data_IF_548955862130
#
_entry.id   IF_548955862130
#
_cell.length_a   1.000
_cell.length_b   1.000
_cell.length_c   1.000
_cell.angle_alpha   90.00
_cell.angle_beta   90.00
_cell.angle_gamma   90.00
#
_symmetry.space_group_name_H-M   'P 1'
#
loop_
_entity.id
_entity.type
_entity.pdbx_description
1 polymer ?
#
# COMPACT_ATOMS: atom_id res chain seq x y z
N UNK A 1 -2.39 -41.44 -12.98
CA UNK A 1 -3.04 -40.29 -12.34
C UNK A 1 -2.24 -39.38 -11.92
N UNK A 2 -1.78 -38.05 -12.82
CA UNK A 2 -1.26 -37.25 -12.28
C UNK A 2 -1.53 -36.52 -11.01
N UNK A 3 -0.63 -36.62 -10.16
CA UNK A 3 -0.99 -36.14 -8.81
C UNK A 3 -0.62 -34.63 -9.72
N UNK A 4 -1.74 -33.22 -9.58
CA UNK A 4 -1.83 -32.06 -9.92
C UNK A 4 -1.76 -31.89 -8.20
N UNK A 5 -0.73 -31.26 -8.08
CA UNK A 5 0.08 -30.79 -6.65
C UNK A 5 -0.71 -29.84 -6.32
N UNK A 6 -1.26 -29.88 -5.06
CA UNK A 6 -1.83 -28.67 -4.45
C UNK A 6 -0.82 -27.06 -4.05
N UNK A 7 0.26 -27.15 -4.88
CA UNK A 7 0.49 -26.19 -4.72
C UNK A 7 0.68 -25.25 -5.77
N UNK A 8 -0.35 -25.59 -7.16
CA UNK A 8 -0.22 -24.73 -8.09
C UNK A 8 -1.44 -23.62 -7.61
N UNK A 9 -2.49 -24.26 -7.05
CA UNK A 9 -3.35 -23.09 -6.64
C UNK A 9 -3.30 -21.68 -5.92
N UNK A 10 -2.49 -21.74 -5.22
CA UNK A 10 -1.85 -19.90 -4.44
C UNK A 10 -0.94 -19.28 -5.59
N UNK A 11 -0.42 -19.76 -6.54
CA UNK A 11 0.79 -19.52 -7.55
C UNK A 11 0.00 -18.42 -8.39
N UNK A 12 -1.56 -18.55 -8.86
CA UNK A 12 -1.75 -17.66 -10.12
C UNK A 12 -2.98 -17.10 -9.56
N UNK A 13 -2.28 -16.33 -8.20
CA UNK A 13 -3.81 -15.20 -7.84
C UNK A 13 -3.65 -13.85 -8.66
N UNK A 14 -2.15 -13.82 -9.79
CA UNK A 14 -2.62 -12.22 -10.53
C UNK A 14 -1.62 -11.13 -9.37
N UNK A 15 -1.16 -11.41 -8.33
CA UNK A 15 -0.55 -10.73 -7.15
C UNK A 15 0.47 -9.84 -8.02
N UNK A 16 1.29 -10.15 -9.18
CA UNK A 16 2.40 -9.32 -10.11
C UNK A 16 1.98 -8.63 -11.05
N UNK A 17 0.38 -9.16 -11.34
CA UNK A 17 -0.19 -8.84 -12.42
C UNK A 17 -0.53 -7.35 -11.83
N UNK A 18 -1.52 -7.82 -10.92
CA UNK A 18 -1.97 -6.58 -10.04
C UNK A 18 -1.39 -5.57 -10.00
N UNK A 19 0.29 -6.07 -9.01
CA UNK A 19 1.32 -4.93 -8.90
C UNK A 19 1.98 -4.37 -9.82
N UNK A 20 1.80 -4.89 -11.17
CA UNK A 20 2.39 -4.11 -12.20
C UNK A 20 1.32 -2.82 -12.68
N UNK A 21 0.36 -2.76 -12.40
CA UNK A 21 -1.31 -2.46 -13.11
C UNK A 21 -1.12 -1.38 -12.23
N UNK A 22 -1.42 -1.63 -10.95
CA UNK A 22 -1.35 0.12 -9.76
C UNK A 22 -0.37 0.12 -10.19
N UNK A 23 0.69 0.23 -9.90
CA UNK A 23 2.35 0.90 -10.21
C UNK A 23 3.03 1.10 -11.64
N UNK A 24 2.10 0.85 -12.17
CA UNK A 24 2.30 0.94 -14.16
C UNK A 24 4.10 0.27 -14.12
N UNK A 25 4.34 -0.59 -13.71
CA UNK A 25 5.59 -1.08 -14.00
C UNK A 25 5.42 -1.96 -14.78
N UNK A 26 6.47 -2.50 -15.42
CA UNK A 26 7.08 -3.87 -16.27
C UNK A 26 7.82 -4.90 -15.74
N UNK A 27 7.43 -5.07 -14.61
CA UNK A 27 7.87 -6.42 -13.35
C UNK A 27 7.55 -7.91 -14.07
N UNK A 28 8.53 -8.32 -14.40
CA UNK A 28 7.75 -9.62 -15.03
C UNK A 28 7.00 -10.67 -14.20
N UNK A 29 5.92 -10.65 -14.61
CA UNK A 29 4.85 -11.55 -13.71
C UNK A 29 5.27 -12.88 -15.14
N UNK A 30 5.74 -14.05 -14.31
CA UNK A 30 5.60 -15.02 -14.76
C UNK A 30 4.75 -15.89 -14.33
N UNK A 31 4.16 -17.30 -14.71
CA UNK A 31 3.25 -18.34 -14.11
C UNK A 31 4.44 -19.03 -13.21
N UNK A 32 5.61 -18.95 -12.91
CA UNK A 32 6.65 -19.33 -12.20
C UNK A 32 6.45 -19.89 -10.90
N UNK A 33 6.87 -20.33 -10.35
CA UNK A 33 7.06 -20.98 -8.92
C UNK A 33 7.90 -19.97 -8.40
N UNK A 34 7.91 -19.05 -7.76
CA UNK A 34 8.87 -17.92 -6.71
C UNK A 34 8.87 -17.06 -7.74
N UNK A 35 8.22 -16.30 -8.36
CA UNK A 35 8.66 -15.42 -9.62
C UNK A 35 8.59 -14.42 -9.18
N UNK A 36 8.94 -13.85 -7.73
CA UNK A 36 9.36 -13.41 -6.97
C UNK A 36 10.34 -13.31 -5.88
N UNK A 37 11.09 -13.72 -5.66
CA UNK A 37 12.60 -14.17 -4.73
C UNK A 37 12.55 -13.12 -4.02
N UNK A 38 12.53 -12.17 -4.27
CA UNK A 38 13.33 -10.32 -4.12
C UNK A 38 12.18 -9.51 -3.82
N UNK A 39 12.08 -8.66 -2.56
CA UNK A 39 10.88 -8.00 -2.78
C UNK A 39 10.79 -6.87 -3.67
N UNK A 40 10.13 -6.94 -5.02
CA UNK A 40 10.23 -5.56 -6.01
C UNK A 40 9.45 -4.16 -4.73
N UNK A 41 10.35 -3.56 -4.43
CA UNK A 41 9.44 -2.09 -4.03
C UNK A 41 9.37 -0.63 -5.11
N UNK A 42 8.39 -0.26 -5.65
CA UNK A 42 7.62 0.81 -6.13
C UNK A 42 7.17 1.90 -5.41
N UNK A 43 7.66 3.08 -5.46
CA UNK A 43 7.31 4.29 -5.00
C UNK A 43 5.79 4.79 -5.78
N UNK A 44 4.44 4.99 -5.73
CA UNK A 44 3.55 5.46 -6.36
C UNK A 44 3.01 7.03 -5.98
N UNK A 45 2.52 7.66 -6.69
CA UNK A 45 2.00 8.69 -6.00
C UNK A 45 0.33 8.64 -6.42
N UNK A 46 -0.21 8.39 -5.40
CA UNK A 46 -1.60 8.22 -5.54
C UNK A 46 -2.16 9.88 -4.82
N UNK A 47 -3.27 10.51 -5.76
CA UNK A 47 -3.56 12.11 -5.71
C UNK A 47 -3.81 12.32 -4.79
N UNK A 48 -4.69 11.61 -3.45
CA UNK A 48 -5.28 12.24 -2.55
C UNK A 48 -4.40 11.51 -1.26
N UNK A 49 -4.18 10.87 -1.61
CA UNK A 49 -3.05 9.76 -0.24
C UNK A 49 -1.73 10.38 -0.17
N UNK A 50 -0.76 11.09 -1.64
CA UNK A 50 0.84 11.21 -1.93
C UNK A 50 1.43 10.19 -1.97
N UNK A 51 2.88 10.20 -1.72
CA UNK A 51 3.87 8.87 -2.33
C UNK A 51 3.33 7.84 -1.09
N UNK A 52 2.91 6.67 -1.84
CA UNK A 52 2.49 4.90 -1.07
C UNK A 52 4.09 4.13 -1.52
N UNK A 53 4.55 3.51 -1.00
CA UNK A 53 5.33 2.12 -1.66
C UNK A 53 4.51 1.57 -1.62
N UNK A 54 4.30 0.14 -2.79
CA UNK A 54 3.83 -1.01 -2.79
C UNK A 54 5.41 -1.76 -2.77
N UNK A 55 4.79 -3.13 -2.28
CA UNK A 55 6.56 -4.06 -2.04
C UNK A 55 5.50 -5.68 -2.62
N UNK A 56 5.39 -5.88 -3.72
CA UNK A 56 5.10 -7.01 -4.10
C UNK A 56 6.45 -8.55 -3.72
N UNK A 57 5.93 -8.86 -2.66
CA UNK A 57 6.32 -9.60 -1.93
C UNK A 57 6.17 -11.50 -2.33
N UNK A 58 7.13 -12.63 -2.35
CA UNK A 58 6.94 -13.77 -2.00
C UNK A 58 5.62 -14.34 -1.90
N UNK A 59 4.88 -14.45 -2.86
CA UNK A 59 3.67 -15.68 -2.38
C UNK A 59 3.81 -16.96 -1.32
N UNK A 60 2.47 -16.40 -1.00
CA UNK A 60 2.27 -17.29 0.32
C UNK A 60 1.86 -18.74 -0.13
N UNK A 61 2.97 -19.89 0.12
CA UNK A 61 2.48 -21.16 0.00
C UNK A 61 2.43 -22.38 1.09
N UNK A 62 1.16 -23.24 0.55
CA UNK A 62 0.76 -23.77 1.95
C UNK A 62 1.94 -25.04 1.99
N UNK A 63 2.49 -25.22 3.54
CA UNK A 63 3.66 -26.36 3.19
C UNK A 63 4.72 -25.68 2.92
N UNK A 64 5.40 -24.02 3.52
CA UNK A 64 6.86 -23.77 3.49
C UNK A 64 7.44 -25.45 4.11
N UNK A 65 8.64 -25.74 3.91
CA UNK A 65 9.25 -26.58 4.44
C UNK A 65 9.89 -25.93 4.88
N UNK A 66 10.20 -26.02 6.87
CA UNK A 66 10.89 -25.59 7.77
C UNK A 66 12.44 -24.49 7.08
N UNK A 67 12.95 -25.12 5.83
CA UNK A 67 14.49 -25.00 5.68
C UNK A 67 14.29 -23.30 4.69
N UNK A 68 13.05 -23.02 4.30
CA UNK A 68 12.38 -22.01 3.49
C UNK A 68 12.09 -20.87 4.25
N UNK A 69 11.66 -21.42 5.18
CA UNK A 69 10.81 -20.31 6.30
C UNK A 69 11.83 -19.08 6.58
N UNK A 70 13.52 -19.81 7.07
CA UNK A 70 14.40 -18.78 6.99
C UNK A 70 14.77 -18.04 6.43
N UNK A 71 14.83 -18.41 4.99
CA UNK A 71 15.26 -17.74 3.50
C UNK A 71 13.82 -16.51 3.19
N UNK A 72 12.75 -16.75 3.57
CA UNK A 72 11.48 -15.89 3.64
C UNK A 72 11.79 -15.22 4.78
N UNK A 73 12.52 -15.22 6.00
CA UNK A 73 11.69 -14.40 7.05
C UNK A 73 12.00 -13.23 6.93
N UNK A 74 13.25 -12.37 6.03
CA UNK A 74 13.47 -11.65 5.76
C UNK A 74 12.10 -10.71 5.10
N UNK A 75 11.81 -11.18 3.99
CA UNK A 75 10.37 -10.73 3.17
C UNK A 75 9.25 -10.87 4.10
N UNK A 76 9.38 -11.88 4.86
CA UNK A 76 7.92 -11.41 5.79
C UNK A 76 7.79 -10.54 6.97
N UNK A 77 9.23 -9.96 7.08
CA UNK A 77 9.56 -9.10 8.35
C UNK A 77 9.11 -8.04 7.91
N UNK A 78 8.91 -7.69 6.07
CA UNK A 78 9.02 -6.79 5.96
C UNK A 78 7.42 -6.06 5.56
N UNK A 79 6.82 -7.31 5.53
CA UNK A 79 5.04 -7.72 5.53
C UNK A 79 4.91 -7.34 6.94
N UNK A 80 5.49 -7.62 7.78
CA UNK A 80 5.10 -7.11 8.90
C UNK A 80 4.87 -5.81 9.59
N UNK A 81 5.88 -4.57 8.45
CA UNK A 81 6.28 -3.20 9.23
C UNK A 81 5.28 -2.34 8.20
N UNK A 82 4.67 -3.16 7.61
CA UNK A 82 3.83 -2.14 6.14
C UNK A 82 2.64 -1.88 7.23
N UNK A 83 2.24 -0.84 6.62
CA UNK A 83 0.80 0.23 7.24
C UNK A 83 -0.11 -0.54 6.60
N UNK A 84 -0.31 -1.46 5.62
CA UNK A 84 -1.76 -1.82 5.36
C UNK A 84 -1.14 -3.34 4.46
N UNK A 85 -1.68 -4.48 4.42
CA UNK A 85 -1.88 -5.56 3.58
C UNK A 85 -2.60 -5.66 2.88
N UNK A 86 -2.38 -6.00 1.34
CA UNK A 86 -2.86 -6.22 0.25
C UNK A 86 -3.29 -7.68 0.24
N UNK A 87 -4.07 -8.54 0.56
CA UNK A 87 -4.44 -9.85 0.33
C UNK A 87 -5.42 -10.47 -0.88
N UNK A 88 -4.39 -10.53 -2.17
CA UNK A 88 -4.83 -10.96 -3.12
C UNK A 88 -5.60 -12.11 -3.50
N UNK A 89 -6.61 -12.25 -3.83
CA UNK A 89 -7.61 -13.50 -4.02
C UNK A 89 -7.74 -13.84 -5.55
N UNK A 90 -7.55 -14.68 -5.79
CA UNK A 90 -8.48 -15.35 -7.14
C UNK A 90 -9.87 -15.67 -7.01
N UNK A 91 -10.46 -14.55 -7.56
CA UNK A 91 -12.02 -14.68 -7.42
C UNK A 91 -12.99 -15.76 -7.76
N UNK A 92 -12.60 -16.56 -8.91
CA UNK A 92 -12.93 -17.56 -9.58
C UNK A 92 -12.22 -18.88 -9.06
N UNK A 93 -11.66 -18.91 -7.63
CA UNK A 93 -11.13 -20.50 -6.88
C UNK A 93 -12.40 -20.60 -6.22
N UNK A 94 -12.64 -21.88 -6.43
CA UNK A 94 -13.64 -22.38 -5.43
C UNK A 94 -13.12 -22.64 -3.99
N UNK A 95 -11.34 -22.56 -4.19
CA UNK A 95 -11.10 -22.68 -2.47
C UNK A 95 -10.75 -21.59 -2.10
N UNK A 96 -11.22 -19.80 -2.69
CA UNK A 96 -10.81 -19.03 -2.02
C UNK A 96 -10.87 -18.92 -0.39
N UNK A 97 -12.02 -19.11 0.45
CA UNK A 97 -12.28 -19.38 1.37
C UNK A 97 -11.17 -19.72 2.47
N UNK A 98 -10.65 -20.98 2.09
CA UNK A 98 -9.61 -21.77 2.26
C UNK A 98 -8.13 -20.97 2.33
N UNK A 99 -8.21 -20.49 1.42
CA UNK A 99 -6.82 -19.90 0.90
C UNK A 99 -6.69 -18.77 2.08
N UNK A 100 -7.91 -17.46 1.92
CA UNK A 100 -8.03 -16.78 3.14
C UNK A 100 -7.34 -17.25 4.61
N UNK A 101 -8.41 -17.98 5.13
CA UNK A 101 -7.37 -18.90 6.60
C UNK A 101 -6.15 -19.26 6.74
N UNK A 102 -5.84 -19.88 5.64
CA UNK A 102 -4.34 -20.41 5.47
C UNK A 102 -3.57 -19.18 5.79
N UNK A 103 -3.62 -18.09 4.87
CA UNK A 103 -2.76 -16.74 4.57
C UNK A 103 -3.47 -15.99 6.35
N UNK A 104 -4.39 -16.09 6.49
CA UNK A 104 -4.32 -15.60 8.34
C UNK A 104 -3.42 -16.33 9.09
N UNK A 105 -3.43 -17.87 8.90
CA UNK A 105 -2.14 -18.16 9.89
C UNK A 105 -0.87 -18.17 9.97
N UNK A 106 -0.49 -18.27 8.55
CA UNK A 106 0.46 -17.57 8.41
C UNK A 106 0.71 -16.23 8.82
N UNK A 107 -0.43 -15.03 8.73
CA UNK A 107 0.05 -13.54 9.28
C UNK A 107 0.50 -13.98 11.02
N UNK A 108 -0.54 -14.58 11.54
CA UNK A 108 -0.47 -14.93 12.96
C UNK A 108 1.23 -15.40 13.36
N UNK A 109 1.59 -16.20 12.55
CA UNK A 109 3.13 -16.87 12.51
C UNK A 109 4.09 -15.53 12.72
N UNK A 110 4.01 -14.86 11.56
CA UNK A 110 4.72 -13.94 11.37
C UNK A 110 4.14 -12.37 12.51
N UNK A 111 3.50 -13.11 13.04
CA UNK A 111 2.74 -11.78 14.31
C UNK A 111 2.37 -10.09 13.62
N UNK A 112 2.04 -10.66 12.46
CA UNK A 112 1.28 -9.63 11.39
C UNK A 112 -0.22 -9.43 11.57
N UNK A 113 -0.88 -10.34 12.07
CA UNK A 113 -2.48 -10.46 11.97
C UNK A 113 -3.07 -9.57 12.22
N UNK A 114 -2.12 -8.27 12.87
CA UNK A 114 -3.08 -7.22 13.52
C UNK A 114 -2.80 -6.04 12.97
N UNK A 115 -2.01 -6.16 11.53
CA UNK A 115 -2.17 -5.40 10.37
C UNK A 115 -3.64 -5.23 10.02
N UNK A 116 -3.75 -3.83 9.58
CA UNK A 116 -5.04 -3.64 8.83
C UNK A 116 -4.82 -4.53 7.61
N UNK A 117 -6.21 -5.13 6.88
CA UNK A 117 -5.72 -5.89 5.81
C UNK A 117 -6.95 -5.46 4.59
N UNK A 118 -6.89 -4.96 3.60
CA UNK A 118 -7.52 -4.96 2.45
C UNK A 118 -7.93 -6.25 1.40
N UNK A 119 -8.92 -6.73 1.25
CA UNK A 119 -8.73 -8.23 0.53
C UNK A 119 -8.90 -7.76 -0.52
N UNK A 120 -8.35 -8.20 -1.95
CA UNK A 120 -8.38 -8.04 -3.38
C UNK A 120 -8.74 -9.03 -3.92
N UNK A 121 -10.39 -9.81 -4.44
CA UNK A 121 -10.93 -10.36 -5.26
C UNK A 121 -10.31 -10.16 -6.24
N UNK A 122 -9.43 -10.70 -7.12
CA UNK A 122 -8.75 -10.30 -8.62
C UNK A 122 -9.41 -11.58 -9.39
N UNK A 123 -9.52 -11.36 -10.63
CA UNK A 123 -9.79 -12.28 -12.01
C UNK A 123 -11.44 -11.91 -11.95
N UNK A 124 -12.62 -11.02 -11.53
CA UNK A 124 -13.90 -10.58 -11.94
C UNK A 124 -13.82 -11.07 -13.02
N UNK A 125 -12.72 -10.89 -14.57
CA UNK A 125 -13.03 -11.57 -15.60
C UNK A 125 -13.21 -13.08 -16.04
N UNK A 126 -13.16 -13.66 -14.97
CA UNK A 126 -13.57 -15.51 -15.13
C UNK A 126 -14.77 -15.56 -15.00
N UNK A 127 -15.25 -14.78 -14.71
CA UNK A 127 -16.60 -14.93 -13.08
C UNK A 127 -18.00 -14.40 -14.02
N UNK A 128 -18.55 -15.02 -14.63
CA UNK A 128 -20.01 -14.28 -15.42
C UNK A 128 -20.55 -13.67 -14.50
N UNK A 129 -21.35 -12.46 -15.02
CA UNK A 129 -21.99 -11.45 -14.26
C UNK A 129 -21.23 -11.08 -13.22
N UNK A 130 -20.23 -10.69 -12.73
CA UNK A 130 -19.29 -10.20 -11.60
C UNK A 130 -19.03 -8.71 -12.16
N UNK A 131 -18.86 -7.86 -11.50
CA UNK A 131 -18.76 -6.61 -11.63
C UNK A 131 -17.40 -6.10 -10.84
N UNK A 132 -16.83 -5.05 -11.08
CA UNK A 132 -15.79 -4.27 -10.01
C UNK A 132 -16.76 -3.27 -8.80
N UNK A 133 -16.80 -3.64 -7.51
CA UNK A 133 -17.25 -2.85 -6.54
C UNK A 133 -16.23 -2.93 -5.19
N UNK A 134 -16.36 -1.88 -4.27
CA UNK A 134 -16.24 -2.00 -3.12
C UNK A 134 -17.35 -2.65 -1.79
N UNK A 135 -16.87 -3.75 -1.13
CA UNK A 135 -17.47 -4.22 0.14
C UNK A 135 -17.02 -3.56 1.21
N UNK A 136 -17.94 -3.33 1.93
CA UNK A 136 -17.66 -2.20 3.21
C UNK A 136 -18.30 -3.08 4.43
N UNK A 137 -17.47 -2.94 5.53
CA UNK A 137 -18.49 -3.53 6.70
C UNK A 137 -19.37 -2.43 7.22
N UNK A 138 -19.58 -2.62 8.40
CA UNK A 138 -20.79 -1.97 8.93
C UNK A 138 -20.63 -0.38 9.11
N UNK A 139 -19.28 -0.07 9.33
CA UNK A 139 -18.81 1.33 9.69
C UNK A 139 -18.84 2.10 8.77
N UNK A 140 -19.07 1.65 7.51
CA UNK A 140 -18.49 2.04 5.40
C UNK A 140 -17.05 2.22 5.70
N UNK A 141 -16.23 1.31 6.31
CA UNK A 141 -15.45 0.78 5.85
C UNK A 141 -14.73 0.68 4.77
N UNK A 142 -13.89 0.12 3.91
CA UNK A 142 -13.46 -0.27 3.04
C UNK A 142 -13.04 -1.98 3.15
N UNK A 143 -13.32 -3.10 3.09
CA UNK A 143 -12.87 -4.70 3.33
C UNK A 143 -12.60 -5.43 2.42
N UNK A 144 -12.83 -5.04 1.21
CA UNK A 144 -12.94 -5.64 0.19
C UNK A 144 -12.98 -5.07 -1.14
N UNK A 145 -12.13 -5.61 -2.16
CA UNK A 145 -11.93 -4.99 -3.64
C UNK A 145 -12.43 -5.71 -4.79
N UNK A 146 -13.11 -5.79 -5.73
CA UNK A 146 -13.65 -6.64 -6.91
C UNK A 146 -13.05 -6.18 -8.03
N UNK A 147 -12.05 -7.05 -8.91
CA UNK A 147 -11.36 -6.33 -9.85
C UNK A 147 -10.94 -7.45 -10.78
N UNK A 148 -10.32 -7.05 -11.66
CA UNK A 148 -9.65 -7.62 -12.67
C UNK A 148 -8.05 -6.69 -12.92
N UNK A 149 -7.31 -6.90 -13.35
CA UNK A 149 -6.00 -6.53 -12.97
C UNK A 149 -5.62 -7.08 -14.36
N UNK A 150 -6.10 -8.12 -15.02
CA UNK A 150 -6.19 -8.05 -16.92
C UNK A 150 -6.25 -7.10 -17.94
N UNK A 151 -7.72 -6.91 -17.31
CA UNK A 151 -8.22 -6.09 -18.21
C UNK A 151 -8.07 -4.43 -17.54
N UNK A 152 -8.12 -4.58 -16.12
CA UNK A 152 -7.83 -3.13 -15.53
C UNK A 152 -9.10 -2.29 -15.09
N UNK A 153 -10.14 -3.34 -15.01
CA UNK A 153 -11.61 -2.93 -14.29
C UNK A 153 -11.31 -3.29 -12.85
N UNK A 154 -12.04 -1.68 -12.24
CA UNK A 154 -11.82 -1.83 -10.72
C UNK A 154 -10.46 -1.81 -10.13
N UNK A 155 -9.39 -0.97 -11.07
CA UNK A 155 -7.86 -0.50 -10.46
C UNK A 155 -8.59 1.16 -9.46
N UNK A 156 -9.31 2.17 -10.09
CA UNK A 156 -9.22 2.79 -9.53
C UNK A 156 -9.78 3.02 -7.99
N UNK A 157 -11.14 2.03 -8.32
CA UNK A 157 -11.67 1.48 -6.92
C UNK A 157 -10.24 1.04 -5.40
N UNK A 158 -9.37 0.27 -6.08
CA UNK A 158 -8.49 -0.28 -5.54
C UNK A 158 -7.42 1.27 -4.65
N UNK A 159 -7.07 1.81 -5.55
CA UNK A 159 -6.77 3.51 -5.23
C UNK A 159 -7.90 4.28 -4.88
N UNK A 160 -9.12 3.96 -4.95
CA UNK A 160 -10.12 4.93 -3.45
C UNK A 160 -10.36 4.31 -2.24
N UNK A 161 -10.32 2.82 -2.08
CA UNK A 161 -10.19 1.90 -1.20
C UNK A 161 -8.64 2.27 0.01
N UNK A 162 -7.50 2.07 -1.23
CA UNK A 162 -6.42 2.76 -0.18
C UNK A 162 -6.51 4.44 0.73
N UNK A 163 -7.33 5.21 -0.37
CA UNK A 163 -7.11 6.85 0.17
C UNK A 163 -7.77 6.40 1.77
N UNK A 164 -8.87 6.01 1.77
CA UNK A 164 -9.66 5.57 3.04
C UNK A 164 -9.42 4.82 4.01
N UNK A 165 -8.26 3.34 3.96
CA UNK A 165 -7.87 2.43 4.75
C UNK A 165 -6.53 2.62 5.03
N UNK A 166 -5.78 3.81 4.77
CA UNK A 166 -4.31 4.39 4.69
C UNK A 166 -4.49 5.10 5.99
N UNK A 167 -3.96 5.22 7.07
CA UNK A 167 -4.04 6.73 8.00
C UNK A 167 -3.15 7.20 7.54
N UNK A 168 -3.32 7.90 6.37
CA UNK A 168 -2.45 8.86 5.69
C UNK A 168 -3.47 10.09 5.34
N UNK A 169 -4.08 11.10 6.50
CA UNK A 169 -5.08 12.40 6.47
C UNK A 169 -3.79 13.28 5.58
N UNK A 170 -4.35 13.35 4.78
CA UNK A 170 -3.45 14.54 3.80
C UNK A 170 -4.06 16.01 4.22
N UNK A 171 -2.95 16.24 5.13
CA UNK A 171 -2.82 17.69 6.12
C UNK A 171 -2.81 18.62 5.15
N UNK A 172 -4.19 19.76 4.74
CA UNK A 172 -3.94 21.08 4.15
C UNK A 172 -3.39 21.93 5.18
N UNK A 173 -1.76 22.49 5.34
CA UNK A 173 -1.89 23.61 6.32
C UNK A 173 -1.25 24.59 6.08
N UNK A 174 -1.11 25.73 7.12
CA UNK A 174 -0.18 27.06 6.81
C UNK A 174 0.59 27.06 7.77
N UNK A 175 1.93 27.12 7.42
CA UNK A 175 3.30 27.11 8.45
C UNK A 175 3.83 28.62 8.85
N UNK A 176 4.00 29.20 9.42
CA UNK A 176 4.87 30.27 9.68
C UNK A 176 6.19 30.02 9.70
N UNK A 177 7.25 29.99 8.78
CA UNK A 177 8.73 29.78 9.06
C UNK A 177 9.64 30.91 9.29
N UNK A 178 10.45 31.18 9.82
CA UNK A 178 11.85 32.27 9.63
C UNK A 178 12.53 31.86 9.04
N UNK A 179 13.61 32.71 8.94
CA UNK A 179 14.59 32.41 7.81
C UNK A 179 15.62 31.53 8.46
N UNK A 180 15.69 31.00 9.60
CA UNK A 180 16.60 29.97 9.93
C UNK A 180 15.78 28.51 9.55
N UNK A 181 14.72 28.55 9.56
CA UNK A 181 14.02 27.40 8.73
C UNK A 181 14.29 26.73 7.65
N UNK A 182 15.48 27.26 6.75
CA UNK A 182 15.85 27.50 5.32
C UNK A 182 16.13 25.70 4.84
N UNK A 183 16.45 25.38 6.21
CA UNK A 183 16.41 23.44 5.32
C UNK A 183 14.79 22.59 5.50
N UNK A 184 14.46 23.31 6.22
CA UNK A 184 12.74 22.29 6.42
C UNK A 184 11.98 23.26 5.00
N UNK A 185 12.27 24.57 4.50
CA UNK A 185 11.36 25.01 3.83
C UNK A 185 12.15 24.29 2.58
N UNK A 186 13.30 23.64 2.31
CA UNK A 186 14.05 23.38 1.17
C UNK A 186 13.29 22.14 0.51
N UNK A 187 13.03 20.88 2.07
CA UNK A 187 12.83 19.85 2.28
C UNK A 187 11.01 20.09 1.71
N UNK A 188 10.28 20.71 2.07
CA UNK A 188 8.80 20.42 1.76
C UNK A 188 8.53 20.96 0.36
N UNK A 189 10.00 21.86 -0.18
CA UNK A 189 10.01 21.96 -1.83
C UNK A 189 10.49 20.56 -2.38
N UNK A 190 11.30 19.92 -2.18
CA UNK A 190 11.83 18.31 -2.62
C UNK A 190 10.22 17.44 -2.49
N UNK A 191 9.59 17.66 -1.52
CA UNK A 191 8.65 16.41 -1.62
C UNK A 191 6.73 17.32 -2.50
N UNK A 192 7.33 18.64 -3.20
CA UNK A 192 6.42 18.58 -3.84
C UNK A 192 5.16 19.06 -3.08
N UNK A 193 5.28 19.74 -1.71
CA UNK A 193 3.85 20.24 -0.75
C UNK A 193 3.78 21.07 -0.89
N UNK A 194 4.69 22.03 -1.37
CA UNK A 194 4.32 23.71 -1.26
C UNK A 194 3.28 24.06 -2.09
N UNK A 195 1.99 24.19 -1.76
CA UNK A 195 1.34 24.92 -2.61
C UNK A 195 1.27 26.37 -3.24
N UNK A 196 1.58 27.16 -2.07
CA UNK A 196 1.55 28.88 -2.35
C UNK A 196 2.85 29.17 -1.02
N UNK A 197 3.41 30.03 -1.47
CA UNK A 197 4.30 30.85 -0.63
C UNK A 197 4.34 32.34 -0.56
N UNK A 198 4.52 33.17 0.36
CA UNK A 198 4.25 34.83 0.74
C UNK A 198 5.37 34.49 1.76
N UNK A 199 6.63 35.77 1.34
CA UNK A 199 7.68 36.11 2.10
C UNK A 199 6.92 37.75 2.62
N UNK A 200 7.43 38.17 4.19
CA UNK A 200 7.24 39.15 4.79
C UNK A 200 8.27 39.99 4.33
N UNK A 201 7.82 41.77 4.39
CA UNK A 201 9.53 42.32 4.97
C UNK A 201 10.40 42.38 5.91
N UNK A 202 9.74 41.33 6.91
CA UNK A 202 10.57 41.07 7.78
C UNK A 202 11.50 39.81 7.51
N UNK A 203 11.10 38.97 6.24
CA UNK A 203 11.97 37.43 5.87
C UNK A 203 11.12 36.44 6.65
N UNK A 204 9.88 36.82 7.09
CA UNK A 204 9.13 35.41 7.60
C UNK A 204 8.27 35.07 6.73
N UNK A 205 8.06 33.45 6.50
CA UNK A 205 7.51 32.76 5.40
C UNK A 205 6.45 32.45 6.14
N UNK A 206 5.23 32.84 5.43
CA UNK A 206 3.49 32.16 5.36
C UNK A 206 4.14 31.25 4.04
N UNK A 207 3.53 29.70 4.18
CA UNK A 207 3.99 28.75 3.51
C UNK A 207 2.74 28.13 3.85
N UNK A 208 2.12 27.80 2.43
CA UNK A 208 0.52 26.61 2.32
C UNK A 208 1.07 25.45 2.14
N UNK A 209 0.79 24.30 2.25
CA UNK A 209 1.55 23.03 1.87
C UNK A 209 0.57 22.11 2.29
N UNK A 210 0.38 21.12 0.99
CA UNK A 210 -0.61 19.86 1.39
C UNK A 210 -0.06 18.66 0.88
N UNK A 211 0.13 18.01 2.44
CA UNK A 211 1.26 16.47 2.55
C UNK A 211 0.52 15.56 3.47
N UNK A 212 0.68 14.35 3.56
CA UNK A 212 0.14 13.29 4.31
C UNK A 212 0.95 13.38 5.91
N UNK A 213 0.20 13.61 6.86
CA UNK A 213 0.61 13.89 8.03
C UNK A 213 1.60 13.32 9.27
N UNK A 214 2.08 11.87 8.23
CA UNK A 214 2.97 11.04 8.47
C UNK A 214 3.79 11.40 8.42
N UNK A 215 4.21 11.84 7.13
CA UNK A 215 5.31 12.71 6.16
C UNK A 215 5.89 13.94 6.84
N UNK A 216 4.86 15.06 7.08
CA UNK A 216 4.59 16.08 7.84
C UNK A 216 5.56 16.20 8.67
N UNK A 217 5.00 14.57 9.84
CA UNK A 217 5.40 14.58 11.54
C UNK A 217 6.87 13.98 11.30
N UNK A 218 7.56 13.01 9.90
CA UNK A 218 8.88 12.71 9.91
C UNK A 218 9.42 13.81 9.76
N UNK A 219 9.24 14.90 8.65
CA UNK A 219 10.16 15.95 8.50
C UNK A 219 10.39 16.96 9.24
N UNK A 220 9.07 17.14 9.96
CA UNK A 220 9.50 17.89 11.49
C UNK A 220 9.97 17.92 12.24
N UNK A 221 10.28 16.12 13.02
CA UNK A 221 11.25 15.59 13.23
C UNK A 221 12.79 15.48 13.13
N UNK A 222 12.77 15.19 12.04
CA UNK A 222 14.08 15.40 11.50
C UNK A 222 14.60 17.00 11.42
N UNK A 223 14.08 17.76 11.60
CA UNK A 223 13.97 19.18 11.96
C UNK A 223 14.72 19.69 12.94
N UNK A 224 14.05 18.89 13.94
CA UNK A 224 13.93 19.02 15.42
C UNK A 224 13.02 20.32 15.58
N UNK A 225 11.57 20.19 14.98
CA UNK A 225 11.16 20.92 15.18
C UNK A 225 9.40 20.92 15.10
N UNK A 226 8.58 21.41 16.61
CA UNK A 226 7.46 20.75 16.67
C UNK A 226 6.03 21.27 15.81
N UNK A 227 5.44 20.45 15.45
CA UNK A 227 4.04 21.14 14.31
C UNK A 227 3.66 22.58 14.96
N UNK A 228 3.45 22.41 16.39
CA UNK A 228 2.63 23.33 17.23
C UNK A 228 3.21 24.66 16.94
N UNK A 229 4.71 24.37 16.89
CA UNK A 229 5.52 26.09 16.97
C UNK A 229 5.31 27.04 15.77
N UNK A 230 4.59 26.04 14.57
CA UNK A 230 5.10 26.58 13.48
C UNK A 230 3.06 26.92 12.68
N UNK A 231 2.47 26.10 13.17
CA UNK A 231 0.98 26.77 13.05
C UNK A 231 0.57 27.61 12.60
N UNK A 232 0.21 28.16 12.26
CA UNK A 232 -0.86 29.70 12.62
C UNK A 232 -2.19 29.50 12.43
N UNK A 233 -2.82 29.05 14.09
CA UNK A 233 -4.25 29.08 13.83
C UNK A 233 -4.99 30.02 13.70
N UNK A 234 -5.66 29.92 12.64
CA UNK A 234 -7.02 30.81 11.99
C UNK A 234 -8.03 30.55 12.96
#
# INVERSE_FOLDING_TARGET
IGSRGLGDVYKRQGKSTLFNAITNADVFAADQLFATLDPTMRRVNLHDLGSVIFADTVGFISHLPHRLVDAFRATLEEASSADLLLHIIDASSEDRSTNILRVNDVLKEINAFHLPTLLIYNKIDLMDGSSSRIERDSDGNPVAVWVSALTGEGLDLVRSALVEKLPNKLLHVHLKLTPSHGALRATLYRHNSVIKEVIDNEGHIEIEIKLPESELFRILKNSGLKFEDLVTIS
#
